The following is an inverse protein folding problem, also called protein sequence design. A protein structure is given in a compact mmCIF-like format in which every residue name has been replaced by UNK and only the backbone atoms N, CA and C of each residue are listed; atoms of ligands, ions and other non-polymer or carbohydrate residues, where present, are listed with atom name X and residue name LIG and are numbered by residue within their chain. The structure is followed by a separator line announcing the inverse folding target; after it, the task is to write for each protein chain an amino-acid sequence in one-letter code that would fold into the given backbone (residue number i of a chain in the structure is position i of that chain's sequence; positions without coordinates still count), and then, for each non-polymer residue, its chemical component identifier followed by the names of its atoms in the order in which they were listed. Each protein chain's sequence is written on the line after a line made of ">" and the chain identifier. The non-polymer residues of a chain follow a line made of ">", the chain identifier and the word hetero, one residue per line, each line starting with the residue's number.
data_IF_929540168415
#
_entry.id   IF_929540168415
#
_cell.length_a   1.000
_cell.length_b   1.000
_cell.length_c   1.000
_cell.angle_alpha   90.00
_cell.angle_beta   90.00
_cell.angle_gamma   90.00
#
_symmetry.space_group_name_H-M   'P 1'
#
loop_
_entity.id
_entity.type
_entity.pdbx_description
1 polymer ?
#
# COMPACT_ATOMS: atom_id res chain seq x y z
N UNK A 1 -38.58 -16.72 15.46
CA UNK A 1 -38.07 -17.31 16.18
C UNK A 1 -36.80 -16.57 15.05
N UNK A 2 -35.97 -16.13 15.95
CA UNK A 2 -34.13 -15.63 15.62
C UNK A 2 -33.63 -15.70 13.97
N UNK A 3 -33.26 -14.38 13.92
CA UNK A 3 -32.23 -13.72 14.12
C UNK A 3 -30.92 -13.57 13.69
N UNK A 4 -30.92 -12.29 13.12
CA UNK A 4 -29.40 -11.39 12.40
C UNK A 4 -28.03 -12.50 11.60
N UNK A 5 -27.51 -11.89 10.84
CA UNK A 5 -26.97 -10.77 10.74
C UNK A 5 -26.93 -10.08 9.23
N UNK A 6 -26.95 -8.47 9.28
CA UNK A 6 -25.91 -7.83 9.42
C UNK A 6 -24.85 -7.97 9.26
N UNK A 7 -24.44 -7.83 7.77
CA UNK A 7 -23.34 -7.61 7.08
C UNK A 7 -22.90 -6.34 6.42
N UNK A 8 -22.42 -5.78 7.28
CA UNK A 8 -22.53 -4.30 7.75
C UNK A 8 -20.72 -4.51 6.45
N UNK A 9 -21.00 -3.31 5.82
CA UNK A 9 -20.20 -3.61 4.48
C UNK A 9 -18.88 -2.58 5.23
N UNK A 10 -17.65 -3.49 5.22
CA UNK A 10 -17.15 -2.40 5.92
C UNK A 10 -16.73 -1.24 4.68
N UNK A 11 -16.81 0.09 5.39
CA UNK A 11 -16.61 1.16 4.37
C UNK A 11 -15.22 1.02 4.81
N UNK A 12 -14.26 0.84 3.70
CA UNK A 12 -12.78 0.72 4.03
C UNK A 12 -12.76 2.77 3.35
N UNK A 13 -12.94 3.09 4.67
CA UNK A 13 -12.32 4.89 4.63
C UNK A 13 -10.20 4.34 4.93
N UNK A 14 -9.73 4.44 3.53
CA UNK A 14 -8.32 4.87 3.81
C UNK A 14 -8.36 5.98 3.91
N UNK A 15 -8.16 7.23 5.01
CA UNK A 15 -7.55 8.04 4.64
C UNK A 15 -6.14 8.65 4.83
N UNK A 16 -6.03 8.77 4.11
CA UNK A 16 -4.66 9.26 3.43
C UNK A 16 -3.72 9.39 2.08
N UNK A 17 -4.48 9.99 1.55
CA UNK A 17 -4.10 10.30 -0.05
C UNK A 17 -3.52 11.92 -0.08
N UNK A 18 -2.15 11.58 0.13
CA UNK A 18 -1.04 12.84 -0.19
C UNK A 18 -1.26 13.07 -1.64
N UNK A 19 -2.02 14.11 -2.48
CA UNK A 19 -2.16 13.76 -3.30
C UNK A 19 -1.34 14.10 -4.34
N UNK A 20 -1.48 13.15 -5.53
CA UNK A 20 -1.25 12.91 -7.04
C UNK A 20 -0.64 12.08 -7.21
N UNK A 21 -2.09 11.25 -7.78
CA UNK A 21 -2.22 10.01 -9.09
C UNK A 21 -1.91 9.01 -8.63
N UNK A 22 -1.01 8.69 -7.44
CA UNK A 22 -0.26 7.63 -6.61
C UNK A 22 -0.98 6.69 -5.72
N UNK A 23 -1.15 5.68 -5.53
CA UNK A 23 -1.89 4.78 -4.76
C UNK A 23 -1.29 4.76 -2.96
N UNK A 24 -2.34 4.71 -2.37
CA UNK A 24 -2.02 4.63 -0.82
C UNK A 24 -1.33 3.58 -0.94
N UNK A 25 -0.23 3.89 0.39
CA UNK A 25 1.09 1.98 0.42
C UNK A 25 -0.28 0.75 1.03
N UNK A 26 -1.19 0.61 1.23
CA UNK A 26 -1.82 0.01 1.35
C UNK A 26 -2.62 -0.44 0.46
N UNK A 27 -2.87 0.47 -0.23
CA UNK A 27 -3.44 0.20 -2.05
C UNK A 27 -3.13 -0.50 -2.62
N UNK A 28 -1.58 -0.24 -3.09
CA UNK A 28 -0.57 -0.19 -4.03
C UNK A 28 -0.36 -1.81 -2.96
N UNK A 29 0.23 -1.98 -2.04
CA UNK A 29 -0.09 -3.58 -1.41
C UNK A 29 -0.85 -4.66 -2.01
N UNK A 30 -2.27 -3.98 -2.00
CA UNK A 30 -3.48 -4.93 -2.21
C UNK A 30 -3.58 -4.82 -3.82
N UNK A 31 -3.21 -4.51 -4.81
CA UNK A 31 -2.98 -4.50 -5.89
C UNK A 31 -2.31 -5.09 -6.35
N UNK A 32 -1.31 -5.11 -5.66
CA UNK A 32 0.32 -5.66 -5.47
C UNK A 32 -0.20 -7.78 -5.40
N UNK A 33 -0.83 -7.71 -4.69
CA UNK A 33 -1.04 -8.99 -4.34
C UNK A 33 -2.08 -9.71 -5.41
N UNK A 34 -3.37 -8.86 -6.08
CA UNK A 34 -4.16 -8.83 -7.17
C UNK A 34 -3.16 -9.56 -8.13
N UNK A 35 -2.00 -8.68 -8.47
CA UNK A 35 -1.13 -8.93 -9.49
C UNK A 35 -0.95 -10.43 -9.19
N UNK A 36 -0.26 -10.98 -8.12
CA UNK A 36 0.72 -11.96 -7.83
C UNK A 36 -0.79 -13.34 -8.12
N UNK A 37 -1.82 -13.22 -7.92
CA UNK A 37 -2.95 -13.85 -7.82
C UNK A 37 -3.34 -14.53 -9.31
N UNK A 38 -2.98 -13.56 -10.37
CA UNK A 38 -3.27 -12.51 -11.67
C UNK A 38 -2.27 -13.87 -12.25
N UNK A 39 -1.05 -14.03 -11.46
CA UNK A 39 0.25 -14.76 -12.35
C UNK A 39 0.37 -15.95 -12.37
N UNK A 40 -0.20 -16.70 -11.16
CA UNK A 40 -0.23 -17.89 -10.60
C UNK A 40 -1.32 -18.55 -11.33
N UNK A 41 -2.62 -17.99 -12.37
CA UNK A 41 -3.19 -18.93 -12.54
C UNK A 41 -2.43 -19.91 -13.75
N UNK A 42 -4.24 -20.71 -13.90
CA UNK A 42 -3.40 -21.72 -14.82
C UNK A 42 -3.00 -21.45 -16.17
N UNK A 43 -3.56 -20.27 -16.96
CA UNK A 43 -3.24 -20.44 -18.47
C UNK A 43 -3.04 -18.83 -18.82
N UNK A 44 -2.00 -17.94 -18.05
CA UNK A 44 -2.09 -16.62 -18.47
C UNK A 44 -1.23 -16.23 -19.95
N UNK A 45 -2.22 -15.53 -20.45
CA UNK A 45 -1.43 -14.92 -21.70
C UNK A 45 0.09 -13.83 -21.55
N UNK A 46 1.12 -14.21 -21.89
CA UNK A 46 2.42 -13.63 -21.94
C UNK A 46 2.73 -12.18 -22.42
N UNK A 47 1.71 -11.22 -23.04
CA UNK A 47 2.06 -10.13 -22.65
C UNK A 47 0.96 -9.07 -21.86
N UNK A 48 -0.43 -10.14 -21.13
CA UNK A 48 -1.03 -9.29 -19.81
C UNK A 48 0.12 -9.62 -19.16
N UNK A 49 1.13 -10.67 -18.95
CA UNK A 49 2.17 -10.98 -17.56
C UNK A 49 2.81 -10.01 -17.99
N UNK A 50 3.25 -9.55 -18.80
CA UNK A 50 4.54 -8.31 -18.90
C UNK A 50 3.77 -7.14 -18.46
N UNK A 51 2.45 -6.91 -19.10
CA UNK A 51 1.78 -5.47 -18.47
C UNK A 51 1.63 -5.35 -16.61
N UNK A 52 0.97 -6.96 -16.61
CA UNK A 52 1.12 -6.63 -14.65
C UNK A 52 2.47 -6.79 -14.28
N UNK A 53 3.54 -7.12 -15.11
CA UNK A 53 4.99 -7.26 -14.15
C UNK A 53 5.30 -5.89 -14.09
N UNK A 54 5.23 -5.29 -15.34
CA UNK A 54 5.75 -3.86 -15.58
C UNK A 54 4.88 -2.77 -14.66
N UNK A 55 3.33 -3.29 -14.47
CA UNK A 55 2.49 -2.46 -13.18
C UNK A 55 3.38 -2.66 -11.64
N UNK A 56 3.27 -3.95 -11.47
CA UNK A 56 3.89 -3.93 -10.04
C UNK A 56 5.40 -3.73 -9.38
N UNK A 57 6.17 -3.69 -10.63
CA UNK A 57 7.63 -2.73 -10.74
C UNK A 57 7.25 -1.36 -10.36
N UNK A 58 5.83 -0.84 -10.96
CA UNK A 58 5.85 0.65 -10.82
C UNK A 58 5.23 0.84 -9.12
N UNK A 59 4.57 -0.08 -8.57
CA UNK A 59 3.85 0.00 -7.64
C UNK A 59 4.59 -0.25 -6.12
N UNK A 60 6.09 -1.00 -6.53
CA UNK A 60 6.93 -1.44 -5.80
C UNK A 60 7.70 -0.32 -5.75
N UNK A 61 8.38 0.57 -6.34
CA UNK A 61 8.80 1.82 -6.48
C UNK A 61 7.95 2.97 -5.40
N UNK A 62 6.63 3.39 -5.49
CA UNK A 62 5.74 3.51 -4.65
C UNK A 62 6.18 3.63 -3.33
N UNK A 63 5.65 2.05 -2.65
CA UNK A 63 6.45 1.44 -2.00
C UNK A 63 7.33 2.29 -1.01
N UNK A 64 8.53 1.76 -1.93
CA UNK A 64 9.97 2.06 -1.27
C UNK A 64 9.92 3.95 -1.36
N UNK A 65 9.69 4.60 -2.05
CA UNK A 65 9.73 6.15 -1.69
C UNK A 65 8.62 6.06 -0.32
N UNK A 66 7.66 5.55 -0.17
CA UNK A 66 6.74 5.82 0.94
C UNK A 66 7.85 5.40 2.32
N UNK A 67 8.30 4.02 2.43
CA UNK A 67 8.81 3.82 3.45
C UNK A 67 10.50 4.58 3.90
N UNK A 68 10.50 5.18 2.64
CA UNK A 68 11.88 5.86 2.83
C UNK A 68 11.34 7.63 3.85
N UNK A 69 10.10 7.56 2.87
CA UNK A 69 9.60 9.34 3.45
C UNK A 69 9.45 8.88 4.95
N UNK A 70 8.48 7.56 5.19
CA UNK A 70 8.26 7.70 6.47
C UNK A 70 9.78 7.25 7.27
N UNK A 71 10.33 6.58 6.82
CA UNK A 71 12.05 6.51 7.92
C UNK A 71 12.17 7.65 8.10
N UNK A 72 12.16 8.69 7.28
CA UNK A 72 13.01 10.60 7.46
C UNK A 72 12.40 10.93 8.29
N UNK A 73 10.85 11.26 8.08
CA UNK A 73 10.42 11.58 9.37
C UNK A 73 10.34 10.78 10.67
N UNK A 74 10.26 9.46 10.46
CA UNK A 74 10.80 8.88 12.22
C UNK A 74 12.07 9.34 12.52
N UNK A 75 12.83 9.45 12.07
CA UNK A 75 14.72 10.36 12.41
C UNK A 75 14.22 11.76 13.05
N UNK A 76 13.39 12.27 12.27
CA UNK A 76 13.03 14.10 12.33
C UNK A 76 12.84 13.73 13.71
N UNK A 77 11.51 13.07 14.41
CA UNK A 77 10.57 13.17 15.36
C UNK A 77 12.14 12.76 16.56
N UNK A 78 12.60 11.44 16.58
CA UNK A 78 13.68 10.90 17.36
C UNK A 78 14.85 12.45 17.46
N UNK A 79 14.90 12.36 16.60
CA UNK A 79 16.35 13.88 16.74
C UNK A 79 15.49 15.00 17.71
N UNK A 80 14.57 14.98 17.35
CA UNK A 80 13.57 16.02 17.93
C UNK A 80 13.37 15.94 19.30
N UNK A 81 13.13 14.70 19.88
CA UNK A 81 13.11 14.15 21.21
C UNK A 81 14.16 14.23 21.77
N UNK A 82 15.94 13.90 21.20
CA UNK A 82 16.93 13.77 22.05
C UNK A 82 17.18 14.90 22.59
N UNK A 83 17.01 16.26 21.19
CA UNK A 83 16.86 17.80 21.36
C UNK A 83 16.47 18.35 22.65
N UNK A 84 15.55 17.89 22.87
CA UNK A 84 14.22 18.06 24.55
C UNK A 84 14.82 18.04 25.52
N UNK A 85 16.00 16.33 25.38
CA UNK A 85 16.18 15.43 26.82
C UNK A 85 17.50 16.37 27.38
N UNK A 86 18.28 16.56 26.17
CA UNK A 86 20.00 17.41 26.65
C UNK A 86 19.67 18.82 27.30
N UNK A 87 18.70 19.41 27.46
CA UNK A 87 18.15 20.59 27.79
C UNK A 87 17.30 20.93 29.65
#
# INVERSE_FOLDING_TARGET
>A
MKGETSSMSTEQSDSSGSGDGEPGYAAAMAELEQILEELEGEDPDVDVLADRVERAATLIEVCRCRIANASVQVERVVAALESHESK
#
